data_IF_591264971967
#
_entry.id   IF_591264971967
#
_cell.length_a   1.000
_cell.length_b   1.000
_cell.length_c   1.000
_cell.angle_alpha   90.00
_cell.angle_beta   90.00
_cell.angle_gamma   90.00
#
_symmetry.space_group_name_H-M   'P 1'
#
loop_
_entity.id
_entity.type
_entity.pdbx_description
1 polymer ?
#
# COMPACT_ATOMS: atom_id res chain seq x y z
N UNK A 1 -2.03 -33.74 -2.49
CA UNK A 1 -0.61 -32.56 -3.09
C UNK A 1 -1.09 -31.17 -3.78
N UNK A 2 -2.32 -31.31 -4.34
CA UNK A 2 -3.05 -30.12 -4.99
C UNK A 2 -3.28 -28.77 -3.78
N UNK A 3 -3.67 -29.15 -2.83
CA UNK A 3 -3.57 -28.26 -1.55
C UNK A 3 -2.21 -27.27 -1.28
N UNK A 4 -0.79 -27.95 -1.11
CA UNK A 4 0.37 -27.63 -1.12
C UNK A 4 0.28 -26.54 -2.03
N UNK A 5 0.56 -26.43 -3.60
CA UNK A 5 0.27 -25.75 -4.55
C UNK A 5 -0.23 -24.12 -4.77
N UNK A 6 -1.42 -24.56 -4.31
CA UNK A 6 -2.54 -23.54 -4.29
C UNK A 6 -2.66 -22.56 -2.94
N UNK A 7 -2.04 -23.22 -1.93
CA UNK A 7 -1.72 -22.64 -0.75
C UNK A 7 -0.47 -21.80 -0.77
N UNK A 8 0.80 -22.31 -1.44
CA UNK A 8 1.80 -21.25 -1.82
C UNK A 8 1.54 -20.56 -2.59
N UNK A 9 0.86 -20.09 -3.73
CA UNK A 9 0.26 -19.55 -4.70
C UNK A 9 -0.80 -18.17 -3.83
N UNK A 10 -1.40 -18.76 -2.63
CA UNK A 10 -2.20 -17.66 -2.01
C UNK A 10 -1.33 -16.78 -1.20
N UNK A 11 0.11 -17.80 -0.55
CA UNK A 11 0.87 -17.15 -0.04
C UNK A 11 1.56 -15.97 -0.33
N UNK A 12 2.28 -16.14 -2.01
CA UNK A 12 2.64 -15.68 -3.34
C UNK A 12 2.05 -14.07 -3.24
N UNK A 13 0.39 -14.33 -3.88
CA UNK A 13 -0.58 -13.46 -3.89
C UNK A 13 -0.36 -12.33 -2.36
N UNK A 14 -0.71 -12.85 -1.61
CA UNK A 14 -0.15 -12.48 -0.27
C UNK A 14 0.67 -11.40 0.11
N UNK A 15 1.91 -11.78 -0.19
CA UNK A 15 3.07 -10.76 -0.77
C UNK A 15 3.07 -10.02 -0.92
N UNK A 16 2.79 -10.63 -2.57
CA UNK A 16 2.50 -9.34 -3.51
C UNK A 16 1.64 -7.92 -3.13
N UNK A 17 0.09 -8.34 -2.57
CA UNK A 17 -0.31 -7.25 -2.21
C UNK A 17 0.09 -6.60 -0.68
N UNK A 18 1.13 -7.43 -0.11
CA UNK A 18 1.41 -6.87 1.17
C UNK A 18 2.23 -5.85 0.21
N UNK A 19 3.22 -6.31 -0.63
CA UNK A 19 4.36 -5.13 -0.90
C UNK A 19 4.38 -4.29 -2.03
N UNK A 20 2.51 -4.38 -2.75
CA UNK A 20 2.32 -3.02 -3.50
C UNK A 20 1.98 -2.42 -1.78
N UNK A 21 0.99 -2.50 -1.32
CA UNK A 21 0.42 -1.74 0.34
C UNK A 21 1.39 -0.78 0.62
N UNK A 22 3.05 -1.56 0.72
CA UNK A 22 3.81 -1.07 1.35
C UNK A 22 4.73 0.14 0.73
N UNK A 23 4.79 0.43 -0.85
CA UNK A 23 4.88 0.59 -1.80
C UNK A 23 4.11 2.12 -2.02
N UNK A 24 3.21 2.00 -1.83
CA UNK A 24 1.94 3.13 -2.07
C UNK A 24 2.16 3.69 -0.65
N UNK A 25 2.13 2.80 0.47
CA UNK A 25 2.24 3.98 1.82
C UNK A 25 3.49 4.72 1.68
N UNK A 26 4.52 4.41 1.10
CA UNK A 26 6.04 5.14 0.88
C UNK A 26 5.84 6.23 0.16
N UNK A 27 5.49 5.84 -1.14
CA UNK A 27 5.63 6.50 -2.05
C UNK A 27 4.56 7.77 -2.12
N UNK A 28 3.23 7.58 -2.07
CA UNK A 28 2.01 8.12 -1.70
C UNK A 28 1.85 9.25 -0.71
N UNK A 29 2.24 8.40 0.68
CA UNK A 29 1.80 8.78 2.02
C UNK A 29 3.51 9.01 2.24
N UNK A 30 4.37 8.84 2.29
CA UNK A 30 5.73 9.53 3.21
C UNK A 30 5.89 10.40 2.39
N UNK A 31 6.10 10.33 0.95
CA UNK A 31 6.94 10.89 -0.32
C UNK A 31 6.84 12.59 0.22
N UNK A 32 5.01 13.06 0.40
CA UNK A 32 4.52 14.42 0.58
C UNK A 32 5.41 15.19 1.44
N UNK A 33 5.18 14.21 2.89
CA UNK A 33 5.63 14.30 3.96
C UNK A 33 7.09 14.75 3.68
N UNK A 34 7.82 13.98 3.24
CA UNK A 34 9.48 14.33 3.39
C UNK A 34 9.30 15.29 2.26
N UNK A 35 8.52 15.21 1.51
CA UNK A 35 8.95 16.75 0.05
C UNK A 35 8.68 18.09 1.02
N UNK A 36 7.20 18.10 1.59
CA UNK A 36 6.80 19.23 2.46
C UNK A 36 8.30 19.55 3.66
N UNK A 37 8.93 18.84 4.24
CA UNK A 37 9.82 18.95 5.19
C UNK A 37 11.66 19.63 4.46
N UNK A 38 11.58 18.76 2.87
CA UNK A 38 12.88 19.38 2.48
C UNK A 38 12.42 20.61 1.34
N UNK A 39 11.43 20.97 2.12
CA UNK A 39 11.17 22.77 0.74
C UNK A 39 10.91 21.94 -0.85
N UNK A 40 10.41 20.68 -0.87
CA UNK A 40 10.36 20.60 -2.44
C UNK A 40 9.49 21.23 -3.49
N UNK A 41 9.52 21.82 -4.30
CA UNK A 41 8.99 22.96 -4.98
C UNK A 41 7.70 22.12 -5.42
N UNK A 42 7.75 21.03 -6.31
CA UNK A 42 6.55 20.39 -6.45
C UNK A 42 5.18 20.01 -5.11
N UNK A 43 5.63 19.80 -4.29
CA UNK A 43 5.21 19.88 -2.69
C UNK A 43 4.46 20.71 -1.95
N UNK A 44 5.52 21.69 -2.50
CA UNK A 44 5.75 23.04 -1.03
C UNK A 44 4.89 24.21 -1.58
N UNK A 45 4.36 24.10 -3.11
CA UNK A 45 3.56 24.78 -3.64
C UNK A 45 2.23 24.25 -4.58
N UNK A 46 2.51 23.06 -4.23
CA UNK A 46 0.67 22.62 -4.30
C UNK A 46 0.09 23.24 -3.02
N UNK A 47 -1.50 23.73 -3.23
CA UNK A 47 -2.46 23.54 -2.34
C UNK A 47 -2.72 22.26 -1.39
N UNK A 48 -2.31 22.45 -0.05
CA UNK A 48 -2.37 22.42 1.29
C UNK A 48 -3.35 20.75 1.36
N UNK A 49 -4.59 21.54 0.93
CA UNK A 49 -5.93 20.38 0.55
C UNK A 49 -5.65 19.23 0.06
N UNK A 50 -5.01 19.54 -1.22
CA UNK A 50 -5.00 19.07 -2.64
C UNK A 50 -3.96 17.49 -2.24
N UNK A 51 -2.85 18.31 -1.39
CA UNK A 51 -1.99 17.06 -0.90
C UNK A 51 -2.06 16.55 0.27
N UNK A 52 -2.91 16.90 0.95
CA UNK A 52 -3.69 16.23 2.17
C UNK A 52 -4.60 15.02 1.79
N UNK A 53 -5.44 15.56 0.61
CA UNK A 53 -6.59 14.55 0.20
C UNK A 53 -5.88 13.45 -0.64
N UNK A 54 -4.60 13.69 -1.69
CA UNK A 54 -3.99 13.23 -2.45
C UNK A 54 -3.34 11.90 -1.37
N UNK A 55 -2.95 12.44 -0.25
CA UNK A 55 -2.26 11.72 1.47
C UNK A 55 -3.28 10.59 1.56
N UNK A 56 -4.06 11.51 2.37
CA UNK A 56 -5.43 10.30 2.20
C UNK A 56 -6.04 9.13 1.37
N UNK A 57 -5.64 9.39 0.36
CA UNK A 57 -6.57 8.33 -0.68
C UNK A 57 -5.26 7.34 -0.69
N UNK A 58 -3.97 7.55 -0.94
CA UNK A 58 -2.98 6.83 -1.08
C UNK A 58 -2.99 6.04 0.73
N UNK A 59 -2.81 6.91 1.47
CA UNK A 59 -3.49 5.98 2.76
C UNK A 59 -4.55 5.15 2.49
N UNK A 60 -5.73 5.34 2.12
CA UNK A 60 -6.85 4.56 2.59
C UNK A 60 -6.30 2.83 1.32
N UNK A 61 -5.67 3.75 0.10
CA UNK A 61 -5.37 2.66 -0.84
C UNK A 61 -4.28 2.19 -0.34
N UNK A 62 -3.46 2.01 0.50
CA UNK A 62 -2.52 1.17 0.68
C UNK A 62 -3.40 -0.01 1.99
N UNK A 63 -3.99 0.77 2.81
CA UNK A 63 -4.58 0.29 3.65
C UNK A 63 -5.72 -1.00 2.99
N UNK A 64 -6.17 -1.17 2.10
CA UNK A 64 -6.88 -1.77 1.25
C UNK A 64 -6.23 -2.56 0.30
N UNK A 65 -5.12 -2.82 -0.02
CA UNK A 65 -4.39 -3.73 -0.47
C UNK A 65 -3.89 -4.28 0.78
N UNK A 66 -3.48 -3.99 1.54
CA UNK A 66 -3.00 -4.53 3.26
C UNK A 66 -4.22 -5.42 3.58
N UNK A 67 -5.37 -5.23 3.42
CA UNK A 67 -6.22 -5.52 3.63
C UNK A 67 -6.63 -6.88 2.65
N UNK A 68 -6.46 -7.21 2.06
CA UNK A 68 -6.79 -8.10 0.87
C UNK A 68 -5.86 -8.93 1.25
N UNK A 69 -4.46 -8.73 1.08
CA UNK A 69 -3.31 -9.52 1.14
C UNK A 69 -3.97 -10.38 2.41
N UNK A 70 -4.34 -9.74 3.75
CA UNK A 70 -4.18 -10.79 5.12
C UNK A 70 -5.85 -11.42 4.84
N UNK A 71 -6.84 -10.89 3.64
CA UNK A 71 -7.77 -11.89 3.41
C UNK A 71 -7.25 -13.22 2.66
N UNK A 72 -6.60 -12.63 1.99
CA UNK A 72 -6.23 -13.77 1.17
C UNK A 72 -5.21 -15.18 1.77
N UNK A 73 -4.44 -14.90 2.86
CA UNK A 73 -4.32 -15.72 4.36
C UNK A 73 -4.95 -16.05 4.34
N UNK A 74 -6.48 -15.66 5.16
CA UNK A 74 -6.94 -16.28 6.09
C UNK A 74 -8.14 -17.71 5.19
N UNK A 75 -7.79 -17.49 3.63
CA UNK A 75 -7.81 -18.85 3.22
C UNK A 75 -7.36 -20.16 2.81
N UNK A 76 -6.39 -19.76 3.98
CA UNK A 76 -5.58 -21.66 3.72
C UNK A 76 -5.84 -22.73 4.31
N UNK A 77 -5.84 -23.79 2.93
CA UNK A 77 -6.67 -24.76 3.91
C UNK A 77 -5.52 -26.22 4.14
N UNK A 78 -5.66 -27.03 5.27
CA UNK A 78 -4.79 -27.58 5.65
C UNK A 78 -4.91 -29.08 4.67
#
# INVERSE_FOLDING_TARGET
MPNLVKNEQRKLSATFFNNLSVASLVAGGLAPLVGIILQNPTFYQAPGPVVAIATAAWLLFALILHWVGFRMLRGLEE
#
